data_IF_939538010447
#
_entry.id   IF_939538010447
#
_cell.length_a   1.000
_cell.length_b   1.000
_cell.length_c   1.000
_cell.angle_alpha   90.00
_cell.angle_beta   90.00
_cell.angle_gamma   90.00
#
_symmetry.space_group_name_H-M   'P 1'
#
loop_
_entity.id
_entity.type
_entity.pdbx_description
1 polymer ?
#
# COMPACT_ATOMS: atom_id res chain seq x y z
N UNK A 1 18.70 26.84 90.89
CA UNK A 1 18.32 25.99 91.61
C UNK A 1 16.65 25.50 91.53
N UNK A 2 16.38 24.79 90.66
CA UNK A 2 16.18 23.75 90.46
C UNK A 2 15.13 22.45 91.27
N UNK A 3 14.26 21.50 90.59
CA UNK A 3 13.54 20.59 91.01
C UNK A 3 12.24 21.15 90.75
N UNK A 4 11.05 20.54 90.08
CA UNK A 4 10.29 19.91 89.84
C UNK A 4 10.10 19.06 87.86
N UNK A 5 10.64 18.53 87.16
CA UNK A 5 11.03 17.62 86.59
C UNK A 5 9.61 16.66 86.55
N UNK A 6 9.23 16.13 85.43
CA UNK A 6 8.88 14.60 85.21
C UNK A 6 8.27 13.84 86.17
N UNK A 7 6.89 13.55 85.91
CA UNK A 7 6.17 12.43 86.47
C UNK A 7 4.78 12.37 85.02
N UNK A 8 4.16 12.63 84.27
CA UNK A 8 3.48 11.65 83.29
C UNK A 8 3.95 11.73 81.91
N UNK A 9 4.98 10.67 81.51
CA UNK A 9 5.33 9.57 80.61
C UNK A 9 5.33 8.43 81.34
N UNK A 10 4.89 7.71 80.60
CA UNK A 10 4.93 6.52 81.14
C UNK A 10 3.16 5.66 80.92
N UNK A 11 3.35 4.67 80.07
CA UNK A 11 2.11 4.49 79.76
C UNK A 11 1.90 4.65 78.06
N UNK A 12 3.02 4.25 77.01
CA UNK A 12 2.32 3.53 76.12
C UNK A 12 3.63 3.22 75.30
N UNK A 13 4.54 2.39 76.13
CA UNK A 13 5.69 2.25 75.25
C UNK A 13 5.92 0.42 75.65
N UNK A 14 5.35 -0.58 74.45
CA UNK A 14 5.53 -1.41 74.15
C UNK A 14 4.67 -1.27 72.17
N UNK A 15 5.59 -1.71 71.43
CA UNK A 15 5.14 -2.51 70.80
C UNK A 15 7.40 -2.13 70.10
N UNK A 16 7.92 -2.83 70.95
CA UNK A 16 9.81 -2.65 70.29
C UNK A 16 9.85 -4.16 69.88
N UNK A 17 8.81 -4.50 68.97
CA UNK A 17 9.08 -5.67 68.05
C UNK A 17 9.46 -5.75 66.94
N UNK A 18 10.78 -6.28 67.24
CA UNK A 18 11.51 -6.64 65.60
C UNK A 18 12.68 -5.57 65.36
N UNK A 19 14.37 -6.11 65.47
CA UNK A 19 15.22 -6.12 64.63
C UNK A 19 14.93 -6.85 63.59
N UNK A 20 16.06 -6.21 62.17
CA UNK A 20 16.22 -7.45 61.25
C UNK A 20 14.90 -7.32 60.40
N UNK A 21 14.75 -6.53 59.59
CA UNK A 21 13.94 -6.58 57.92
C UNK A 21 14.61 -5.80 56.91
N UNK A 22 15.73 -5.45 56.81
CA UNK A 22 16.28 -4.91 55.96
C UNK A 22 17.54 -5.06 55.62
N UNK A 23 17.91 -6.13 54.93
CA UNK A 23 18.83 -6.90 54.31
C UNK A 23 19.60 -5.45 54.12
N UNK A 24 21.14 -5.46 54.10
CA UNK A 24 22.03 -4.68 53.43
C UNK A 24 22.10 -4.44 52.12
N UNK A 25 21.82 -5.82 51.49
CA UNK A 25 21.60 -5.84 50.06
C UNK A 25 20.43 -5.30 49.37
N UNK A 26 19.05 -5.28 50.57
CA UNK A 26 17.79 -4.87 49.99
C UNK A 26 17.90 -3.12 49.90
N UNK A 27 18.59 -2.64 51.36
CA UNK A 27 18.90 -1.11 51.71
C UNK A 27 19.92 -0.34 50.22
N UNK A 28 21.21 -1.10 49.68
CA UNK A 28 21.43 -1.10 48.73
C UNK A 28 21.27 -0.96 47.36
N UNK A 29 20.21 -2.17 47.43
CA UNK A 29 19.21 -1.98 45.51
C UNK A 29 18.33 -0.43 45.58
N UNK A 30 17.48 -0.03 47.19
CA UNK A 30 17.15 0.71 47.33
C UNK A 30 17.38 1.86 47.16
N UNK A 31 18.58 1.91 47.34
CA UNK A 31 19.71 3.13 47.19
C UNK A 31 20.41 3.53 45.38
N UNK A 32 20.80 2.25 45.00
CA UNK A 32 20.74 2.67 43.55
C UNK A 32 19.41 2.77 42.87
N UNK A 33 18.59 2.17 43.02
CA UNK A 33 16.83 2.45 42.37
C UNK A 33 16.92 3.87 42.75
N UNK A 34 17.08 4.36 43.91
CA UNK A 34 16.71 5.84 44.00
C UNK A 34 17.61 6.63 43.39
N UNK A 35 18.97 6.31 43.17
CA UNK A 35 20.00 6.91 42.41
C UNK A 35 19.69 7.20 40.74
N UNK A 36 19.40 6.22 40.13
CA UNK A 36 19.14 6.02 39.08
C UNK A 36 17.47 6.43 38.85
N UNK A 37 16.15 6.67 39.32
CA UNK A 37 15.60 7.88 39.51
C UNK A 37 16.11 9.40 39.42
N UNK A 38 16.81 9.73 40.54
CA UNK A 38 16.97 10.81 40.29
C UNK A 38 18.17 11.33 39.06
N UNK A 39 18.95 10.50 38.69
CA UNK A 39 19.47 10.92 37.37
C UNK A 39 18.24 10.85 35.99
N UNK A 40 17.22 10.18 36.27
CA UNK A 40 15.85 9.70 35.33
C UNK A 40 15.44 11.39 35.09
N UNK A 41 15.13 11.88 36.37
CA UNK A 41 14.58 12.99 36.51
C UNK A 41 15.43 14.57 36.21
N UNK A 42 16.90 14.12 36.72
CA UNK A 42 17.44 15.16 35.91
C UNK A 42 17.54 15.33 34.06
N UNK A 43 17.53 14.47 33.86
CA UNK A 43 17.85 14.31 32.45
C UNK A 43 16.34 14.45 31.64
N UNK A 44 15.47 14.09 32.19
CA UNK A 44 14.30 14.51 31.91
C UNK A 44 14.07 16.46 32.05
N UNK A 45 14.35 16.93 33.11
CA UNK A 45 13.94 17.98 33.23
C UNK A 45 15.56 19.03 32.11
N UNK A 46 16.08 18.33 32.02
CA UNK A 46 17.60 19.44 31.11
C UNK A 46 16.69 18.91 29.37
N UNK A 47 16.18 18.01 29.18
CA UNK A 47 15.37 17.84 27.97
C UNK A 47 14.11 18.72 27.74
N UNK A 48 13.04 18.60 28.66
CA UNK A 48 12.05 19.62 28.70
C UNK A 48 12.35 21.32 28.27
N UNK A 49 11.10 21.98 28.12
CA UNK A 49 11.15 23.24 28.07
C UNK A 49 11.28 23.25 29.38
N UNK A 50 12.37 24.79 29.82
CA UNK A 50 11.95 25.38 31.04
C UNK A 50 10.26 25.89 31.25
N UNK A 51 10.24 25.70 32.90
CA UNK A 51 8.49 25.48 33.26
C UNK A 51 8.05 24.75 33.12
N UNK A 52 7.63 23.47 32.33
CA UNK A 52 7.27 21.68 32.29
C UNK A 52 7.75 21.08 32.55
N UNK A 53 6.93 20.82 33.61
CA UNK A 53 6.89 19.51 34.49
C UNK A 53 6.75 18.08 33.53
N UNK A 54 7.89 17.35 33.65
CA UNK A 54 7.49 15.88 32.70
C UNK A 54 5.97 15.80 33.20
N UNK A 55 5.41 14.68 32.25
CA UNK A 55 4.13 14.25 32.26
C UNK A 55 4.13 12.77 33.70
N UNK A 56 2.95 13.43 34.29
CA UNK A 56 3.06 11.70 35.12
C UNK A 56 3.08 10.30 34.71
N UNK A 57 4.28 9.58 35.51
CA UNK A 57 4.31 8.13 34.81
C UNK A 57 4.40 7.29 35.89
N UNK A 58 3.96 5.82 35.80
CA UNK A 58 4.53 5.31 36.70
C UNK A 58 5.39 4.48 37.11
N UNK A 59 6.05 4.86 38.20
CA UNK A 59 7.51 4.45 38.82
C UNK A 59 7.69 2.99 39.22
N UNK A 60 7.79 2.02 37.49
CA UNK A 60 7.90 0.60 38.05
C UNK A 60 9.12 0.06 37.40
N UNK A 61 9.93 -0.89 37.77
CA UNK A 61 11.32 -1.48 37.21
C UNK A 61 11.13 -1.20 35.81
N UNK A 62 10.30 -1.52 35.20
CA UNK A 62 10.20 -1.84 33.97
C UNK A 62 10.69 0.11 32.97
N UNK A 63 9.55 0.62 33.62
CA UNK A 63 9.82 2.11 33.20
C UNK A 63 11.16 2.74 33.26
N UNK A 64 11.96 2.86 34.99
CA UNK A 64 13.05 2.62 35.05
C UNK A 64 14.12 2.53 33.52
N UNK A 65 13.84 1.16 33.42
CA UNK A 65 15.14 0.51 32.45
C UNK A 65 14.79 0.75 31.13
N UNK A 66 13.62 1.27 30.81
CA UNK A 66 13.27 2.38 29.61
C UNK A 66 13.68 2.99 29.67
N UNK A 67 13.54 3.50 30.34
CA UNK A 67 14.01 5.30 30.34
C UNK A 67 15.52 4.86 30.33
N UNK A 68 16.40 4.56 31.30
CA UNK A 68 17.82 4.78 31.47
C UNK A 68 18.20 4.19 30.03
N UNK A 69 17.45 3.66 29.53
CA UNK A 69 17.88 2.86 27.82
C UNK A 69 17.51 4.26 26.85
N UNK A 70 16.32 4.65 27.28
CA UNK A 70 15.96 6.26 26.05
C UNK A 70 17.44 6.85 25.97
N UNK A 71 17.97 7.79 27.58
CA UNK A 71 18.70 8.77 28.21
C UNK A 71 20.01 7.93 27.34
N UNK A 72 20.69 6.90 27.55
CA UNK A 72 21.81 6.25 27.10
C UNK A 72 21.99 6.13 25.04
N UNK A 73 20.61 5.71 24.81
CA UNK A 73 20.58 6.05 22.97
C UNK A 73 20.53 7.53 22.91
N UNK A 74 19.92 8.18 23.66
CA UNK A 74 19.90 9.94 23.48
C UNK A 74 21.09 10.55 23.57
N UNK A 75 21.78 10.36 24.42
CA UNK A 75 23.36 10.67 25.04
C UNK A 75 24.53 10.00 23.62
N UNK A 76 24.35 9.13 23.11
CA UNK A 76 24.70 8.32 21.99
C UNK A 76 24.94 9.19 20.62
N UNK A 77 23.11 9.49 20.62
CA UNK A 77 22.74 9.69 19.40
C UNK A 77 23.78 11.14 19.25
N UNK A 78 23.20 12.20 20.41
CA UNK A 78 23.64 13.46 20.59
C UNK A 78 25.34 13.59 20.23
N UNK A 79 26.04 12.57 20.48
CA UNK A 79 27.40 12.46 20.72
C UNK A 79 28.02 11.94 19.20
N UNK A 80 26.88 11.43 18.52
CA UNK A 80 27.29 10.88 16.97
C UNK A 80 27.06 12.32 16.40
N UNK A 81 26.39 13.25 16.33
CA UNK A 81 25.91 14.43 16.08
C UNK A 81 26.76 15.95 16.21
N UNK A 82 27.48 15.14 17.24
CA UNK A 82 28.66 16.13 17.74
C UNK A 82 29.66 15.67 16.51
N UNK A 83 29.94 14.16 16.76
CA UNK A 83 31.25 13.89 15.63
C UNK A 83 30.80 14.72 14.47
N UNK A 84 29.89 14.43 13.98
CA UNK A 84 29.43 14.52 12.41
C UNK A 84 29.59 16.18 12.57
N UNK A 85 29.01 16.76 13.02
CA UNK A 85 29.33 18.39 13.05
C UNK A 85 31.17 18.79 13.05
N UNK A 86 31.83 18.22 14.10
CA UNK A 86 32.82 18.54 14.20
C UNK A 86 33.79 18.09 12.60
N UNK A 87 33.45 17.00 12.07
CA UNK A 87 33.75 16.51 10.61
C UNK A 87 33.69 17.79 9.93
N UNK A 88 32.01 17.61 9.58
CA UNK A 88 31.80 18.49 8.90
C UNK A 88 32.83 20.49 9.18
N UNK A 89 32.54 20.84 10.53
CA UNK A 89 33.37 21.88 10.28
C UNK A 89 35.09 21.74 9.75
N UNK A 90 35.26 20.50 10.40
CA UNK A 90 36.59 20.43 9.53
C UNK A 90 36.96 19.95 8.23
N UNK A 91 36.26 19.67 7.66
CA UNK A 91 36.14 19.76 6.40
C UNK A 91 36.21 20.87 5.48
N UNK A 92 35.40 21.53 5.42
CA UNK A 92 34.95 23.22 5.45
C UNK A 92 35.67 23.88 5.59
N UNK A 93 36.59 23.50 6.83
CA UNK A 93 38.08 24.64 6.83
C UNK A 93 39.11 23.98 6.08
N UNK A 94 39.18 22.95 6.23
CA UNK A 94 40.30 22.95 4.99
C UNK A 94 39.77 22.72 3.58
N UNK A 95 38.65 22.73 2.55
CA UNK A 95 38.17 23.78 1.83
C UNK A 95 38.26 25.03 1.68
N UNK A 96 38.33 25.80 2.52
CA UNK A 96 38.31 27.19 2.73
C UNK A 96 40.01 27.33 3.01
N UNK A 97 40.74 26.41 3.53
CA UNK A 97 42.09 27.10 3.74
C UNK A 97 42.47 26.63 2.32
N UNK A 98 42.42 25.59 1.35
CA UNK A 98 42.58 24.89 0.21
C UNK A 98 41.70 26.11 -1.18
N UNK A 99 40.84 26.90 -0.40
CA UNK A 99 40.87 27.83 -1.43
C UNK A 99 41.20 29.38 -1.29
N UNK A 100 41.93 29.54 -0.06
CA UNK A 100 42.70 30.31 0.67
C UNK A 100 43.95 30.54 0.44
N UNK A 101 44.46 29.56 0.06
CA UNK A 101 46.05 29.16 -0.01
C UNK A 101 46.23 29.48 -1.72
N UNK A 102 44.81 29.71 -2.72
CA UNK A 102 45.29 29.61 -4.06
C UNK A 102 45.43 31.52 -4.21
N UNK A 103 46.60 31.93 -5.06
CA UNK A 103 46.71 33.03 -5.61
C UNK A 103 45.23 33.53 -5.98
N UNK A 104 44.79 34.95 -5.50
CA UNK A 104 43.72 35.77 -6.04
C UNK A 104 43.70 35.48 -7.50
N UNK A 105 43.23 35.12 -8.81
CA UNK A 105 42.97 35.18 -10.12
C UNK A 105 43.68 33.58 -10.78
N UNK A 106 44.28 32.85 -10.28
CA UNK A 106 44.38 31.82 -10.90
C UNK A 106 43.65 30.49 -11.16
N UNK A 107 42.56 30.52 -11.64
CA UNK A 107 42.23 28.93 -11.31
C UNK A 107 43.22 28.19 -11.35
N UNK A 108 43.40 27.13 -10.81
CA UNK A 108 43.89 25.48 -10.57
C UNK A 108 43.91 25.24 -11.86
N UNK A 109 45.03 24.99 -12.50
CA UNK A 109 45.40 23.82 -13.72
C UNK A 109 44.28 22.99 -13.72
N UNK A 110 43.76 22.10 -12.85
CA UNK A 110 42.31 21.17 -12.67
C UNK A 110 41.58 21.97 -12.50
N UNK A 111 40.83 23.15 -12.47
CA UNK A 111 39.87 23.89 -12.15
C UNK A 111 39.82 24.50 -13.79
N UNK A 112 40.50 24.97 -14.25
CA UNK A 112 40.43 25.64 -15.34
C UNK A 112 39.93 24.72 -16.53
N UNK A 113 41.00 23.06 -16.27
CA UNK A 113 40.67 21.92 -17.13
C UNK A 113 39.10 21.68 -16.96
N UNK A 114 39.09 21.39 -15.28
CA UNK A 114 37.51 20.65 -14.97
C UNK A 114 36.55 22.27 -15.86
N UNK A 115 36.15 23.68 -16.24
CA UNK A 115 35.94 24.54 -16.33
C UNK A 115 35.73 24.31 -17.84
N UNK A 116 36.90 24.49 -18.57
CA UNK A 116 37.06 24.15 -20.07
C UNK A 116 35.71 22.84 -20.84
N UNK A 117 36.32 21.74 -19.63
CA UNK A 117 35.09 19.83 -20.09
C UNK A 117 34.08 20.24 -19.63
N UNK A 118 33.47 21.37 -18.61
CA UNK A 118 31.87 21.56 -18.31
C UNK A 118 31.38 22.39 -19.75
N UNK A 119 32.20 23.29 -19.98
CA UNK A 119 31.50 24.35 -21.18
C UNK A 119 32.44 23.13 -22.66
N UNK A 120 32.63 22.21 -23.14
CA UNK A 120 32.76 21.57 -23.90
C UNK A 120 31.44 20.45 -23.95
N UNK A 121 31.14 19.92 -22.39
CA UNK A 121 30.28 19.29 -22.61
C UNK A 121 28.91 19.80 -22.61
N UNK A 122 28.75 21.37 -22.11
CA UNK A 122 27.80 22.25 -22.29
C UNK A 122 27.54 22.50 -23.91
N UNK A 123 28.47 23.18 -24.82
CA UNK A 123 28.19 23.37 -26.14
C UNK A 123 28.16 21.94 -26.78
N UNK A 124 29.06 21.08 -26.28
CA UNK A 124 28.42 19.85 -27.22
C UNK A 124 27.07 18.73 -27.06
N UNK A 125 26.41 19.30 -25.55
CA UNK A 125 25.22 18.65 -25.40
C UNK A 125 23.78 18.84 -26.59
N UNK A 126 23.25 17.97 -27.08
CA UNK A 126 22.45 18.31 -27.66
C UNK A 126 20.71 18.84 -27.17
N UNK A 127 19.93 19.73 -27.26
CA UNK A 127 19.05 20.01 -26.65
C UNK A 127 17.77 19.04 -25.79
N UNK A 128 18.07 17.94 -26.24
CA UNK A 128 16.91 16.54 -25.43
C UNK A 128 18.19 16.96 -24.31
N UNK A 129 19.40 16.25 -24.49
CA UNK A 129 19.90 15.96 -23.18
C UNK A 129 19.78 17.28 -22.09
N UNK A 130 19.74 18.65 -22.52
CA UNK A 130 20.33 19.72 -21.94
C UNK A 130 18.12 19.93 -21.20
N UNK A 131 17.34 19.36 -21.89
CA UNK A 131 16.04 19.48 -21.49
C UNK A 131 16.06 18.07 -19.78
N UNK A 132 16.52 17.10 -20.38
CA UNK A 132 16.50 15.84 -19.59
C UNK A 132 17.15 16.14 -18.39
N UNK A 133 18.77 16.64 -18.24
CA UNK A 133 19.16 17.09 -16.81
C UNK A 133 18.69 18.00 -16.88
N UNK A 134 18.04 19.09 -16.82
CA UNK A 134 17.30 20.24 -16.44
C UNK A 134 16.18 19.67 -15.66
N UNK A 135 15.33 18.47 -16.23
CA UNK A 135 14.10 17.94 -15.51
C UNK A 135 14.35 16.76 -14.32
N UNK A 136 15.94 16.10 -14.20
CA UNK A 136 16.78 15.19 -13.54
C UNK A 136 16.79 16.54 -12.38
N UNK A 137 17.21 17.57 -12.86
CA UNK A 137 17.41 18.82 -11.43
C UNK A 137 16.49 19.05 -10.70
N UNK A 138 15.27 19.25 -11.46
CA UNK A 138 14.14 19.60 -11.13
C UNK A 138 13.51 18.55 -9.60
N UNK A 139 13.30 17.08 -10.69
CA UNK A 139 12.85 16.22 -9.74
C UNK A 139 13.87 16.05 -8.55
N UNK A 140 15.31 16.18 -8.71
CA UNK A 140 16.10 16.13 -7.63
C UNK A 140 15.97 17.09 -6.40
N UNK A 141 15.47 18.20 -6.49
CA UNK A 141 15.21 18.93 -5.62
C UNK A 141 13.48 19.30 -5.16
N UNK A 142 12.88 18.83 -5.96
CA UNK A 142 11.73 18.48 -5.40
C UNK A 142 11.69 16.56 -4.70
N UNK A 143 12.34 15.79 -4.84
CA UNK A 143 12.82 14.70 -3.61
C UNK A 143 13.56 14.97 -2.98
N UNK A 144 14.48 16.26 -2.54
CA UNK A 144 14.98 16.65 -1.42
C UNK A 144 16.52 15.84 -1.54
N UNK A 145 16.69 14.96 -2.71
CA UNK A 145 18.23 14.36 -3.32
C UNK A 145 19.42 15.20 -3.82
N UNK A 146 20.33 14.98 -3.24
CA UNK A 146 21.69 16.34 -3.67
C UNK A 146 22.19 15.26 -4.78
N UNK A 147 22.31 13.87 -4.81
CA UNK A 147 22.63 13.31 -5.62
C UNK A 147 21.92 12.79 -7.10
N UNK A 148 20.73 13.46 -7.15
CA UNK A 148 20.26 13.24 -8.52
C UNK A 148 20.63 11.83 -9.31
N UNK A 149 20.63 10.87 -8.53
CA UNK A 149 20.33 9.29 -9.10
C UNK A 149 19.19 9.29 -9.80
N UNK A 150 19.57 9.16 -11.37
CA UNK A 150 18.05 8.60 -11.93
C UNK A 150 17.39 7.27 -11.91
N UNK A 151 18.03 6.40 -11.35
CA UNK A 151 17.45 5.07 -10.80
C UNK A 151 16.72 5.19 -9.04
N UNK A 152 17.49 5.91 -8.56
CA UNK A 152 16.64 6.34 -6.87
C UNK A 152 15.28 6.95 -6.93
N UNK A 153 15.64 8.24 -7.96
CA UNK A 153 14.03 9.22 -8.51
C UNK A 153 13.58 8.07 -9.12
N UNK A 154 13.74 7.67 -9.83
CA UNK A 154 12.00 6.93 -10.95
C UNK A 154 11.72 5.91 -9.42
N UNK A 155 12.59 5.14 -8.22
CA UNK A 155 11.71 4.38 -7.56
C UNK A 155 11.09 5.20 -6.73
N UNK A 156 12.00 6.46 -6.11
CA UNK A 156 11.19 7.72 -5.34
C UNK A 156 9.41 7.87 -5.81
N UNK A 157 9.70 7.86 -7.39
CA UNK A 157 8.55 8.30 -7.74
C UNK A 157 7.42 7.16 -7.92
N UNK A 158 7.47 5.85 -8.36
CA UNK A 158 7.35 4.85 -8.03
C UNK A 158 6.33 4.19 -6.83
N UNK A 159 7.39 4.50 -6.17
CA UNK A 159 6.59 4.47 -4.44
C UNK A 159 6.14 5.46 -4.28
N UNK A 160 5.97 6.83 -3.94
CA UNK A 160 5.43 8.19 -4.20
C UNK A 160 3.65 7.57 -4.41
N UNK A 161 3.48 7.05 -6.03
CA UNK A 161 2.33 7.16 -7.05
C UNK A 161 1.64 5.52 -5.88
N UNK A 162 2.78 4.75 -5.72
CA UNK A 162 1.71 3.55 -4.82
C UNK A 162 1.41 3.73 -3.39
N UNK A 163 2.04 4.50 -2.94
CA UNK A 163 1.75 5.03 -1.61
C UNK A 163 0.34 6.57 -1.91
N UNK A 164 0.35 7.25 -2.70
CA UNK A 164 -0.96 8.09 -3.15
C UNK A 164 -2.12 6.92 -3.90
N UNK A 165 -2.23 6.07 -4.56
CA UNK A 165 -2.89 5.02 -4.47
C UNK A 165 -3.72 4.37 -3.34
N UNK A 166 -2.45 4.07 -2.26
CA UNK A 166 -2.91 3.18 -1.41
C UNK A 166 -4.25 3.92 -0.32
N UNK A 167 -3.75 5.29 -0.66
CA UNK A 167 -4.27 6.19 0.48
C UNK A 167 -5.50 6.98 0.02
N UNK A 168 -5.33 6.83 -1.19
CA UNK A 168 -6.86 7.02 -2.29
C UNK A 168 -7.90 5.89 -1.96
N UNK A 169 -7.48 5.11 -2.14
CA UNK A 169 -8.24 3.35 -1.63
C UNK A 169 -8.34 3.57 -0.64
N UNK A 170 -7.89 3.66 0.95
CA UNK A 170 -8.04 3.81 1.87
C UNK A 170 -9.06 5.12 2.35
N UNK A 171 -9.01 6.06 1.71
CA UNK A 171 -9.92 6.71 1.49
C UNK A 171 -11.20 6.48 1.41
N UNK A 172 -11.58 5.88 -0.21
CA UNK A 172 -13.06 5.68 -0.41
C UNK A 172 -13.32 4.36 0.75
N UNK A 173 -12.95 3.13 0.74
CA UNK A 173 -12.91 2.54 1.52
C UNK A 173 -13.45 2.62 3.00
N UNK A 174 -13.17 3.67 3.70
CA UNK A 174 -13.37 4.48 4.89
C UNK A 174 -15.19 5.13 4.30
N UNK A 175 -14.99 5.58 3.54
CA UNK A 175 -16.20 6.68 2.78
C UNK A 175 -17.80 5.21 3.13
N UNK A 176 -17.41 4.48 2.03
CA UNK A 176 -18.38 3.48 2.12
C UNK A 176 -18.61 3.25 3.47
N UNK A 177 -17.66 2.56 4.24
CA UNK A 177 -18.00 1.74 5.49
C UNK A 177 -19.19 3.18 6.34
N UNK A 178 -18.48 4.16 6.44
CA UNK A 178 -19.29 5.17 7.05
C UNK A 178 -20.72 5.41 6.27
N UNK A 179 -20.83 5.79 5.12
CA UNK A 179 -22.04 5.38 4.39
C UNK A 179 -23.10 4.33 4.66
N UNK A 180 -22.56 3.17 4.59
CA UNK A 180 -23.35 1.86 5.39
C UNK A 180 -23.20 2.21 6.97
N UNK A 181 -22.49 3.09 7.68
CA UNK A 181 -23.25 3.12 8.82
C UNK A 181 -24.19 3.96 9.38
N UNK A 182 -23.95 5.04 8.64
CA UNK A 182 -25.48 6.38 8.51
C UNK A 182 -26.40 5.80 8.12
N UNK A 183 -26.55 4.59 7.03
CA UNK A 183 -27.70 3.86 6.71
C UNK A 183 -28.51 2.95 7.59
N UNK A 184 -27.47 1.96 8.26
CA UNK A 184 -27.86 1.39 9.02
C UNK A 184 -28.45 1.77 10.74
N UNK A 185 -27.44 3.28 11.11
CA UNK A 185 -27.79 3.91 12.24
C UNK A 185 -29.60 4.49 12.13
N UNK A 186 -29.59 5.02 10.66
CA UNK A 186 -31.07 5.17 10.15
C UNK A 186 -31.97 4.32 10.18
N UNK A 187 -31.67 3.39 9.80
CA UNK A 187 -32.95 2.31 9.30
C UNK A 187 -32.89 1.74 11.02
N UNK A 188 -31.83 1.53 11.92
CA UNK A 188 -32.30 1.01 13.34
C UNK A 188 -33.02 2.20 14.01
N UNK A 189 -33.14 3.49 13.80
CA UNK A 189 -33.31 4.67 14.36
C UNK A 189 -35.30 4.46 14.09
N UNK A 190 -35.16 4.50 12.99
CA UNK A 190 -36.87 4.33 11.97
C UNK A 190 -37.32 2.94 12.99
N UNK A 191 -36.70 1.86 13.15
CA UNK A 191 -37.07 0.74 13.79
C UNK A 191 -37.34 1.11 14.94
N UNK A 192 -36.69 1.58 15.82
CA UNK A 192 -36.98 2.01 17.05
C UNK A 192 -38.55 3.09 17.61
N UNK A 193 -38.28 3.70 16.28
CA UNK A 193 -39.42 4.49 16.77
C UNK A 193 -41.07 3.93 16.09
N UNK A 194 -40.75 3.10 15.21
CA UNK A 194 -41.73 2.54 14.78
C UNK A 194 -42.15 1.44 16.39
N UNK A 195 -41.26 1.05 16.59
CA UNK A 195 -41.44 0.08 17.89
C UNK A 195 -42.30 0.64 19.11
N UNK A 196 -41.34 1.78 19.37
CA UNK A 196 -41.88 2.75 20.23
C UNK A 196 -43.58 3.51 20.26
N UNK A 197 -43.82 3.64 18.79
CA UNK A 197 -45.31 4.05 18.42
C UNK A 197 -46.27 2.82 18.81
N UNK A 198 -47.28 3.73 19.98
CA UNK A 198 -48.68 2.65 20.74
C UNK A 198 -49.33 2.27 19.79
N UNK A 199 -49.18 2.63 18.38
CA UNK A 199 -49.80 1.54 17.42
C UNK A 199 -49.08 0.34 16.75
N UNK A 200 -48.07 0.08 17.04
CA UNK A 200 -47.26 -0.87 16.09
C UNK A 200 -47.79 -2.47 17.04
N UNK A 201 -48.03 -3.37 15.99
CA UNK A 201 -48.31 -4.59 16.10
C UNK A 201 -47.45 -5.21 15.43
N UNK A 202 -47.04 -6.27 16.36
CA UNK A 202 -46.10 -7.10 15.25
C UNK A 202 -46.62 -8.21 14.14
N UNK A 203 -46.34 -7.76 12.78
CA UNK A 203 -46.59 -8.66 11.63
C UNK A 203 -47.08 -10.18 12.35
N UNK A 204 -47.74 -11.03 12.02
CA UNK A 204 -48.22 -12.24 12.64
C UNK A 204 -47.32 -13.43 11.17
N UNK A 205 -46.24 -13.04 10.52
CA UNK A 205 -45.46 -13.60 10.01
C UNK A 205 -43.86 -13.74 10.37
N UNK A 206 -43.81 -12.18 11.51
CA UNK A 206 -42.76 -12.34 12.03
C UNK A 206 -41.49 -13.68 12.59
N UNK A 207 -42.48 -14.40 12.82
CA UNK A 207 -41.98 -16.11 13.08
C UNK A 207 -41.43 -16.93 12.20
N UNK A 208 -42.15 -16.74 11.31
CA UNK A 208 -41.76 -17.46 9.99
C UNK A 208 -40.45 -16.84 9.36
N UNK A 209 -40.84 -15.08 9.16
CA UNK A 209 -39.12 -14.59 8.70
C UNK A 209 -38.28 -14.43 9.45
N UNK A 210 -38.30 -14.69 10.79
CA UNK A 210 -36.90 -14.96 12.00
C UNK A 210 -36.46 -16.34 11.20
N UNK A 211 -36.63 -17.64 11.20
CA UNK A 211 -36.77 -18.73 10.92
C UNK A 211 -35.98 -18.56 9.58
N UNK A 212 -36.23 -17.96 8.71
CA UNK A 212 -35.91 -17.90 7.35
C UNK A 212 -34.87 -17.27 7.12
N UNK A 213 -34.72 -16.18 8.27
CA UNK A 213 -33.36 -15.37 7.94
C UNK A 213 -32.51 -16.23 9.16
N UNK A 214 -32.23 -16.92 9.81
CA UNK A 214 -32.15 -17.65 10.75
C UNK A 214 -31.30 -19.05 9.87
N UNK A 215 -32.05 -19.41 9.17
CA UNK A 215 -31.75 -20.77 7.70
C UNK A 215 -30.96 -19.87 6.80
N UNK A 216 -30.81 -18.56 6.38
CA UNK A 216 -30.17 -18.24 5.25
C UNK A 216 -28.89 -17.78 6.39
N UNK A 217 -28.61 -17.07 7.19
CA UNK A 217 -27.64 -16.90 8.22
C UNK A 217 -26.67 -17.94 8.65
N UNK A 218 -27.02 -19.11 8.61
CA UNK A 218 -26.55 -20.19 8.79
C UNK A 218 -26.03 -21.18 7.30
N UNK A 219 -27.09 -21.00 5.97
CA UNK A 219 -26.60 -21.22 4.90
C UNK A 219 -25.20 -20.25 4.82
N UNK A 220 -25.16 -19.10 4.84
CA UNK A 220 -23.99 -17.97 4.16
C UNK A 220 -23.01 -18.69 5.22
N UNK A 221 -23.08 -18.46 6.46
CA UNK A 221 -21.90 -18.87 7.80
C UNK A 221 -21.29 -20.42 7.44
N UNK A 222 -22.32 -21.10 6.99
CA UNK A 222 -21.55 -22.42 6.49
C UNK A 222 -21.17 -22.56 5.39
N UNK A 223 -21.54 -21.71 4.42
CA UNK A 223 -20.62 -21.98 3.13
C UNK A 223 -19.02 -21.50 3.20
N UNK A 224 -18.36 -21.86 2.83
CA UNK A 224 -16.85 -21.20 2.70
C UNK A 224 -16.76 -19.36 1.97
N UNK A 225 -16.10 -18.81 2.89
CA UNK A 225 -16.30 -17.38 1.85
C UNK A 225 -15.96 -17.58 0.66
N UNK A 226 -16.30 -16.21 -0.19
CA UNK A 226 -16.13 -16.87 -1.63
C UNK A 226 -14.45 -16.37 -1.83
N UNK A 227 -13.83 -17.22 -2.83
CA UNK A 227 -12.75 -17.47 -2.93
C UNK A 227 -11.69 -16.54 -3.43
N UNK A 228 -12.54 -15.39 -3.55
CA UNK A 228 -11.84 -14.16 -3.27
C UNK A 228 -11.24 -13.62 -2.13
N UNK A 229 -12.11 -13.62 -0.70
CA UNK A 229 -11.53 -13.35 0.19
C UNK A 229 -9.87 -13.92 0.87
N UNK A 230 -10.09 -15.61 0.38
CA UNK A 230 -9.08 -16.64 0.43
C UNK A 230 -7.71 -16.14 -0.24
N UNK A 231 -8.34 -15.57 -1.67
CA UNK A 231 -6.83 -14.61 -2.32
C UNK A 231 -6.45 -13.57 -2.03
N UNK A 232 -7.11 -12.72 -1.05
CA UNK A 232 -6.48 -11.35 -0.72
C UNK A 232 -5.79 -12.02 0.83
N UNK A 233 -6.54 -12.65 1.11
CA UNK A 233 -5.34 -12.93 2.87
C UNK A 233 -4.53 -13.25 2.55
N UNK A 234 -4.32 -14.36 1.17
CA UNK A 234 -3.16 -15.58 0.79
C UNK A 234 -1.99 -14.52 0.15
N UNK A 235 -2.46 -13.27 -0.21
CA UNK A 235 -1.86 -12.83 -1.09
C UNK A 235 -1.12 -11.84 -0.03
N UNK A 236 -1.59 -11.19 0.81
CA UNK A 236 -1.05 -10.63 2.21
C UNK A 236 -0.22 -11.76 3.21
N UNK A 237 -0.29 -12.63 3.21
CA UNK A 237 0.04 -13.86 4.05
C UNK A 237 1.49 -14.60 3.66
N UNK A 238 1.51 -14.29 2.17
CA UNK A 238 2.65 -15.12 1.68
C UNK A 238 3.80 -14.10 1.14
N UNK A 239 4.82 -14.30 0.87
CA UNK A 239 6.12 -13.62 0.59
C UNK A 239 6.05 -14.66 -0.26
N UNK A 240 5.26 -14.19 -1.54
CA UNK A 240 5.47 -14.62 -2.86
C UNK A 240 6.21 -13.31 -3.77
N UNK A 241 7.48 -13.78 -4.34
CA UNK A 241 7.81 -13.08 -5.01
C UNK A 241 7.05 -11.68 -5.58
N UNK A 242 7.51 -10.67 -5.48
CA UNK A 242 6.78 -9.70 -5.81
C UNK A 242 6.80 -9.85 -7.57
N UNK A 243 6.06 -9.93 -8.62
CA UNK A 243 6.07 -10.45 -9.85
C UNK A 243 7.00 -9.76 -10.49
N UNK A 244 8.08 -10.19 -10.89
CA UNK A 244 9.17 -9.09 -11.56
C UNK A 244 8.19 -8.27 -12.91
N UNK A 245 9.25 -7.55 -13.35
CA UNK A 245 8.88 -6.72 -14.73
C UNK A 245 8.82 -7.99 -15.94
N UNK A 246 9.77 -8.81 -15.63
CA UNK A 246 9.75 -10.03 -16.32
C UNK A 246 8.55 -11.24 -16.54
N UNK A 247 8.27 -11.56 -14.96
CA UNK A 247 6.96 -12.22 -15.13
C UNK A 247 6.12 -11.70 -15.82
N UNK A 248 5.76 -9.91 -15.56
CA UNK A 248 4.55 -9.61 -16.17
C UNK A 248 4.96 -9.45 -17.67
N UNK A 249 5.93 -9.52 -18.35
CA UNK A 249 6.32 -8.96 -19.90
C UNK A 249 5.89 -10.53 -19.97
N UNK A 250 6.27 -11.74 -19.54
CA UNK A 250 6.02 -13.10 -20.25
C UNK A 250 4.82 -13.47 -19.79
N UNK A 251 3.88 -13.02 -19.43
CA UNK A 251 2.45 -13.06 -19.20
C UNK A 251 1.77 -12.57 -20.32
N UNK A 252 1.96 -11.02 -20.56
CA UNK A 252 1.77 -10.41 -21.52
C UNK A 252 1.96 -11.38 -22.96
N UNK A 253 2.80 -11.43 -23.29
CA UNK A 253 3.46 -12.78 -24.42
C UNK A 253 2.77 -13.52 -24.82
N UNK A 254 2.80 -14.34 -23.23
CA UNK A 254 1.59 -15.58 -23.54
C UNK A 254 -0.56 -15.07 -23.56
N UNK A 255 -0.35 -13.98 -23.21
CA UNK A 255 -1.64 -13.38 -23.69
C UNK A 255 -2.11 -13.16 -24.93
N UNK A 256 -0.95 -12.91 -25.65
CA UNK A 256 -0.87 -11.85 -26.81
C UNK A 256 -1.36 -13.45 -28.01
N UNK A 257 -0.17 -14.46 -27.61
CA UNK A 257 -0.42 -15.48 -28.08
C UNK A 257 -2.04 -16.09 -27.76
N UNK A 258 -2.34 -16.46 -26.46
CA UNK A 258 -3.85 -17.02 -26.64
C UNK A 258 -5.09 -15.66 -27.13
N UNK A 259 -4.84 -14.85 -27.80
CA UNK A 259 -5.44 -13.65 -28.34
C UNK A 259 -5.72 -13.78 -29.42
N UNK A 260 -4.15 -14.03 -30.11
CA UNK A 260 -3.52 -15.04 -31.66
C UNK A 260 -4.43 -15.87 -31.85
N UNK A 261 -4.61 -16.77 -30.98
CA UNK A 261 -5.20 -18.11 -31.11
C UNK A 261 -6.59 -17.59 -31.27
N UNK A 262 -7.19 -16.99 -30.25
CA UNK A 262 -8.73 -16.76 -30.33
C UNK A 262 -8.77 -15.97 -31.55
N UNK A 263 -8.85 -15.12 -32.10
CA UNK A 263 -8.53 -14.68 -33.20
C UNK A 263 -8.60 -15.67 -34.36
N UNK A 264 -8.07 -16.50 -34.30
CA UNK A 264 -7.77 -17.95 -35.29
C UNK A 264 -9.21 -18.61 -35.07
N UNK A 265 -9.39 -19.05 -34.32
CA UNK A 265 -10.28 -19.70 -33.56
C UNK A 265 -11.59 -19.35 -34.15
N UNK A 266 -12.11 -17.68 -34.01
CA UNK A 266 -12.92 -17.29 -34.15
C UNK A 266 -13.57 -17.13 -35.55
N UNK A 267 -11.88 -17.01 -36.27
CA UNK A 267 -12.16 -16.83 -38.06
C UNK A 267 -12.58 -17.98 -38.68
N UNK A 268 -11.84 -19.25 -37.84
CA UNK A 268 -12.68 -20.67 -38.43
C UNK A 268 -14.07 -20.77 -37.74
N UNK A 269 -14.31 -19.98 -36.63
CA UNK A 269 -15.20 -20.83 -36.34
C UNK A 269 -16.69 -19.70 -36.87
N UNK A 270 -16.45 -18.48 -37.61
CA UNK A 270 -17.17 -17.62 -38.44
C UNK A 270 -16.97 -18.28 -40.14
N UNK A 271 -16.32 -19.35 -40.45
CA UNK A 271 -17.03 -19.97 -41.70
C UNK A 271 -18.11 -21.11 -41.34
N UNK A 272 -18.44 -21.20 -40.16
CA UNK A 272 -19.28 -22.10 -39.77
C UNK A 272 -20.83 -21.02 -39.02
N UNK A 273 -20.72 -20.25 -39.07
CA UNK A 273 -21.56 -18.86 -38.63
C UNK A 273 -23.18 -18.90 -39.76
N UNK A 274 -23.89 -20.03 -38.69
CA UNK A 274 -25.26 -19.62 -39.48
C UNK A 274 -25.60 -21.39 -39.21
N UNK A 275 -24.08 -22.40 -38.77
CA UNK A 275 -24.83 -24.21 -38.32
C UNK A 275 -25.18 -24.31 -37.27
N UNK A 276 -26.36 -25.06 -36.77
CA UNK A 276 -26.87 -25.25 -35.62
C UNK A 276 -25.45 -25.91 -34.59
N UNK A 277 -25.41 -25.59 -33.83
CA UNK A 277 -24.51 -25.99 -32.60
C UNK A 277 -24.43 -27.46 -32.23
N UNK A 278 -25.24 -28.82 -32.95
CA UNK A 278 -25.65 -29.89 -33.32
C UNK A 278 -25.51 -30.51 -34.28
N UNK A 279 -24.18 -31.39 -34.46
CA UNK A 279 -23.59 -31.92 -35.67
C UNK A 279 -24.30 -32.54 -36.44
N UNK A 280 -25.58 -33.01 -36.05
CA UNK A 280 -26.60 -34.16 -36.71
C UNK A 280 -27.36 -32.87 -37.26
N UNK A 281 -27.86 -31.53 -36.94
CA UNK A 281 -29.07 -30.38 -36.96
C UNK A 281 -28.17 -29.78 -38.18
N UNK A 282 -26.79 -29.98 -38.34
CA UNK A 282 -25.79 -28.93 -39.16
C UNK A 282 -25.70 -29.78 -40.46
N UNK A 283 -25.39 -30.75 -40.29
CA UNK A 283 -25.77 -31.95 -41.88
C UNK A 283 -26.66 -31.49 -42.16
N UNK A 284 -28.09 -32.18 -41.82
CA UNK A 284 -29.39 -31.89 -42.58
C UNK A 284 -29.66 -30.60 -42.91
N UNK A 285 -29.20 -29.50 -42.38
CA UNK A 285 -29.16 -27.79 -42.80
C UNK A 285 -28.32 -27.95 -44.41
N UNK A 286 -27.14 -28.27 -44.17
CA UNK A 286 -25.96 -28.51 -45.14
C UNK A 286 -26.96 -28.66 -46.56
N UNK A 287 -27.22 -30.41 -45.89
CA UNK A 287 -27.79 -31.11 -46.91
C UNK A 287 -28.96 -30.69 -47.62
N UNK A 288 -30.05 -29.90 -47.05
CA UNK A 288 -31.41 -28.97 -47.47
C UNK A 288 -30.71 -28.14 -48.87
N UNK A 289 -29.95 -26.80 -48.12
CA UNK A 289 -29.31 -26.09 -48.76
C UNK A 289 -28.44 -26.75 -50.24
N UNK A 290 -27.94 -27.20 -49.91
CA UNK A 290 -27.54 -28.43 -51.32
C UNK A 290 -28.44 -29.38 -52.25
N UNK A 291 -29.73 -30.02 -51.97
CA UNK A 291 -30.49 -30.09 -52.24
C UNK A 291 -31.60 -28.44 -53.01
N UNK A 292 -31.69 -27.28 -52.67
CA UNK A 292 -32.16 -25.96 -53.09
C UNK A 292 -31.09 -25.43 -54.03
N UNK A 293 -29.62 -25.49 -54.10
CA UNK A 293 -28.93 -24.83 -55.09
C UNK A 293 -28.73 -26.00 -56.53
N UNK A 294 -29.00 -27.36 -56.21
CA UNK A 294 -29.23 -28.40 -57.06
C UNK A 294 -30.34 -28.06 -58.23
N UNK A 295 -32.12 -27.54 -57.46
CA UNK A 295 -33.03 -27.60 -58.14
C UNK A 295 -32.90 -26.11 -58.74
N UNK A 296 -32.33 -24.91 -57.76
CA UNK A 296 -32.18 -23.46 -58.40
C UNK A 296 -31.64 -24.06 -59.94
N UNK A 297 -30.17 -24.21 -59.84
CA UNK A 297 -29.28 -24.99 -60.55
C UNK A 297 -30.05 -25.50 -61.76
N UNK A 298 -30.82 -26.59 -61.71
CA UNK A 298 -31.47 -27.49 -62.77
C UNK A 298 -32.36 -26.41 -63.47
N UNK A 299 -33.44 -25.74 -62.79
CA UNK A 299 -33.88 -24.71 -63.56
C UNK A 299 -33.36 -23.47 -63.96
N UNK A 300 -32.64 -22.99 -63.86
CA UNK A 300 -31.63 -22.15 -64.40
C UNK A 300 -31.04 -23.08 -65.90
N UNK A 301 -30.94 -24.09 -65.80
CA UNK A 301 -30.08 -24.87 -66.86
C UNK A 301 -31.54 -25.46 -67.70
N UNK A 302 -32.69 -25.59 -67.14
CA UNK A 302 -33.72 -25.64 -67.69
C UNK A 302 -34.21 -24.37 -68.39
N UNK A 303 -34.10 -23.60 -68.18
CA UNK A 303 -34.60 -21.83 -68.40
C UNK A 303 -33.70 -21.54 -69.89
N UNK A 304 -32.65 -21.95 -69.91
CA UNK A 304 -31.39 -21.68 -70.58
C UNK A 304 -31.71 -22.72 -71.53
N UNK A 305 -31.88 -23.70 -71.45
CA UNK A 305 -32.45 -24.35 -72.68
C UNK A 305 -33.18 -24.35 -73.36
N UNK A 306 -34.47 -23.61 -72.95
CA UNK A 306 -36.01 -22.98 -72.98
C UNK A 306 -35.63 -22.08 -74.28
N UNK A 307 -34.40 -20.94 -73.60
CA UNK A 307 -34.41 -19.86 -74.68
C UNK A 307 -33.27 -20.45 -75.82
N UNK A 308 -32.60 -21.09 -75.63
CA UNK A 308 -31.50 -22.10 -76.69
C UNK A 308 -32.40 -22.54 -77.74
N UNK A 309 -33.70 -23.36 -77.45
CA UNK A 309 -34.12 -23.95 -77.90
C UNK A 309 -35.12 -22.87 -79.14
N UNK A 310 -35.74 -22.12 -78.42
CA UNK A 310 -36.14 -20.87 -79.21
C UNK A 310 -35.63 -19.99 -80.10
N UNK A 311 -34.18 -19.48 -80.15
CA UNK A 311 -33.19 -18.79 -80.73
C UNK A 311 -32.62 -20.00 -81.65
N UNK A 312 -33.01 -21.14 -81.80
CA UNK A 312 -32.53 -22.23 -82.92
C UNK A 312 -32.77 -22.16 -84.33
N UNK A 313 -32.12 -21.80 -84.86
CA UNK A 313 -33.41 -21.86 -86.72
C UNK A 313 -33.77 -22.75 -86.67
N UNK A 314 -35.05 -23.28 -86.94
CA UNK A 314 -35.77 -24.28 -87.28
C UNK A 314 -34.71 -24.55 -88.92
N UNK A 315 -34.41 -25.45 -88.70
CA UNK A 315 -34.45 -26.12 -90.28
C UNK A 315 -35.33 -26.66 -91.47
N UNK A 316 -36.21 -25.76 -91.88
CA UNK A 316 -37.40 -26.38 -92.91
C UNK A 316 -36.40 -26.98 -93.75
N UNK A 317 -37.11 -28.06 -93.51
CA UNK A 317 -36.77 -29.61 -94.41
C UNK A 317 -37.47 -29.30 -96.10
N UNK A 318 -36.90 -29.22 -96.84
CA UNK A 318 -37.56 -29.27 -98.20
C UNK A 318 -37.87 -30.92 -98.24
#
# INVERSE_FOLDING_TARGET
MAHHLSRQAALQHEDASGPAIFSPSVARIAASTARDWAYVDSWLASKLPAGRAPPSFERNSETLKALLSLSAHNEAADDERLLLARADDAALDELRTHHQSLPQGGLLPQQSLQANVLAAVEEGMPKEGASALGSLARLAVLAGDAEADPQGLARSIVALQASLFDTEQMAARVEAVLHHAERAAGEAADLLNNLQDQSYRPPSDMAKRNLDLQRSIKVVSSAPPPEHTDRTAAADSSPLPHPTVEDVADQEHHLFELLARRRELEHQMAAFAGLPSDPDMARSEVDALRRQLRAVTSHRDAAFEDLMDRDSPVKRRT
#
